data_IF_179790899679
#
_entry.id   IF_179790899679
#
_cell.length_a   1.000
_cell.length_b   1.000
_cell.length_c   1.000
_cell.angle_alpha   90.00
_cell.angle_beta   90.00
_cell.angle_gamma   90.00
#
_symmetry.space_group_name_H-M   'P 1'
#
loop_
_entity.id
_entity.type
_entity.pdbx_description
1 polymer ?
#
# COMPACT_ATOMS: atom_id res chain seq x y z
N UNK A 1 -2.23 3.90 -8.98
CA UNK A 1 -2.05 3.47 -7.52
C UNK A 1 -1.42 3.84 -6.34
N UNK A 2 -0.83 3.49 -5.45
CA UNK A 2 -0.51 3.41 -4.14
C UNK A 2 0.39 2.60 -3.18
N UNK A 3 1.43 2.42 -3.08
CA UNK A 3 2.42 1.68 -2.40
C UNK A 3 2.41 2.12 -0.88
N UNK A 4 1.94 1.44 0.03
CA UNK A 4 1.96 1.46 1.43
C UNK A 4 2.53 0.66 2.69
N UNK A 5 3.40 0.78 3.15
CA UNK A 5 3.90 -0.27 4.11
C UNK A 5 3.61 -0.25 5.61
N UNK A 6 2.64 -1.23 5.99
CA UNK A 6 1.86 -1.37 7.65
C UNK A 6 3.15 -1.45 8.56
N UNK A 7 2.90 -1.35 10.05
CA UNK A 7 4.12 -1.43 10.71
C UNK A 7 5.03 -2.52 11.04
N UNK A 8 4.11 -3.71 10.37
CA UNK A 8 4.27 -5.17 10.32
C UNK A 8 4.85 -5.59 9.60
N UNK A 9 5.51 -4.44 8.61
CA UNK A 9 6.41 -4.44 7.31
C UNK A 9 5.44 -5.39 6.18
N UNK A 10 4.13 -5.49 5.67
CA UNK A 10 3.63 -5.94 5.26
C UNK A 10 3.32 -4.64 3.54
N UNK A 11 3.86 -5.05 2.93
CA UNK A 11 3.76 -4.16 1.46
C UNK A 11 2.43 -4.39 0.73
N UNK A 12 1.42 -3.16 0.32
CA UNK A 12 0.50 -3.00 -0.35
C UNK A 12 0.04 -2.23 -1.35
N UNK A 13 -0.25 -2.81 -2.16
CA UNK A 13 -1.04 -1.80 -3.32
C UNK A 13 -2.05 -1.49 -3.20
N UNK A 14 -2.51 -0.02 -3.32
CA UNK A 14 -3.90 0.47 -3.33
C UNK A 14 -4.45 1.25 -4.22
N UNK A 15 -5.52 0.86 -5.08
CA UNK A 15 -6.04 1.62 -5.97
C UNK A 15 -6.26 3.07 -6.05
N UNK A 16 -6.80 3.58 -4.70
CA UNK A 16 -6.74 4.99 -4.31
C UNK A 16 -5.62 5.37 -3.16
N UNK A 17 -5.57 6.48 -2.90
CA UNK A 17 -4.38 7.28 -1.77
C UNK A 17 -5.76 6.52 -0.67
N UNK A 18 -4.11 5.55 0.25
CA UNK A 18 -4.74 4.94 1.72
C UNK A 18 -5.04 6.15 2.63
N UNK A 19 -5.73 5.65 3.81
CA UNK A 19 -5.43 6.55 4.89
C UNK A 19 -4.69 5.88 6.07
N UNK A 20 -4.31 6.45 6.66
CA UNK A 20 -3.38 6.16 7.83
C UNK A 20 -3.99 6.10 8.85
N UNK A 21 -4.10 4.52 9.12
CA UNK A 21 -4.56 4.07 10.81
C UNK A 21 -3.28 4.07 11.97
N UNK A 22 -3.60 3.36 12.40
CA UNK A 22 -2.74 3.24 13.99
C UNK A 22 -1.74 2.38 13.50
N UNK A 23 -1.82 1.11 12.90
CA UNK A 23 -1.19 0.05 12.89
C UNK A 23 -1.08 -0.24 11.23
N UNK A 24 -2.44 0.30 10.40
CA UNK A 24 -1.93 -0.13 9.04
C UNK A 24 -2.42 0.65 8.27
N UNK A 25 -2.35 0.94 6.92
CA UNK A 25 -3.56 1.71 6.22
C UNK A 25 -4.27 0.88 5.11
N UNK A 26 -5.45 1.81 5.43
CA UNK A 26 -6.93 1.44 4.59
C UNK A 26 -7.15 2.16 3.58
N UNK A 27 -7.69 1.27 2.91
CA UNK A 27 -8.43 1.83 1.62
C UNK A 27 -9.70 2.52 2.24
N UNK A 28 -10.21 3.51 1.30
CA UNK A 28 -11.91 4.32 1.77
C UNK A 28 -12.94 3.36 1.40
N UNK A 29 -13.40 2.97 2.10
CA UNK A 29 -14.86 2.58 2.42
C UNK A 29 -15.11 1.31 1.40
N UNK A 30 -15.20 -0.02 1.97
CA UNK A 30 -16.59 -0.53 1.71
C UNK A 30 -16.54 -1.42 0.43
N UNK A 31 -15.10 -2.35 0.11
CA UNK A 31 -15.19 -3.50 -0.99
C UNK A 31 -13.80 -3.86 -0.76
N UNK A 32 -13.95 -5.51 -0.12
CA UNK A 32 -13.13 -6.61 -0.83
C UNK A 32 -12.41 -6.28 -1.98
N UNK A 33 -11.31 -5.85 -2.35
CA UNK A 33 -10.31 -6.27 -3.09
C UNK A 33 -9.86 -4.96 -4.07
N UNK A 34 -9.81 -4.07 -3.33
CA UNK A 34 -9.46 -2.46 -3.33
C UNK A 34 -7.86 -2.21 -2.86
N UNK A 35 -7.12 -3.47 -2.23
CA UNK A 35 -5.98 -3.34 -2.13
C UNK A 35 -5.38 -4.66 -2.60
N UNK A 36 -3.99 -4.81 -2.86
CA UNK A 36 -3.44 -6.35 -2.64
C UNK A 36 -1.79 -6.13 -2.13
N UNK A 37 -2.03 -7.32 -1.67
CA UNK A 37 -0.79 -7.67 -0.44
C UNK A 37 0.28 -8.10 -1.26
N UNK A 38 1.47 -7.38 -1.43
CA UNK A 38 2.30 -7.72 -2.23
C UNK A 38 3.88 -8.51 -1.53
N UNK A 39 5.11 -9.01 -2.60
CA UNK A 39 5.67 -9.65 -2.03
C UNK A 39 6.73 -8.53 -0.69
N UNK A 40 6.64 -8.54 0.11
CA UNK A 40 7.46 -7.33 1.81
C UNK A 40 8.59 -7.38 1.22
N UNK A 41 9.23 -8.24 0.20
CA UNK A 41 10.71 -7.83 0.01
C UNK A 41 11.15 -6.93 -1.05
N UNK A 42 9.90 -6.46 -2.02
CA UNK A 42 9.67 -5.40 -2.79
C UNK A 42 9.85 -3.91 -2.00
N UNK A 43 10.36 -3.18 -3.24
CA UNK A 43 10.25 -2.02 -2.01
C UNK A 43 10.83 -1.28 -1.22
N UNK A 44 12.12 -2.28 -0.36
CA UNK A 44 12.17 -1.59 0.85
C UNK A 44 12.92 -0.43 1.20
N UNK A 45 13.05 0.28 0.54
CA UNK A 45 12.61 1.93 0.48
C UNK A 45 11.89 2.78 0.98
N UNK A 46 10.89 2.06 0.91
CA UNK A 46 9.31 2.09 1.42
C UNK A 46 8.53 1.45 2.56
N UNK A 47 8.98 2.65 3.71
CA UNK A 47 8.53 2.04 5.27
C UNK A 47 7.25 2.47 5.98
N UNK A 48 7.35 2.35 7.12
CA UNK A 48 5.49 2.89 7.47
C UNK A 48 5.41 4.57 7.84
N UNK A 49 6.74 4.82 7.91
CA UNK A 49 6.98 6.60 7.97
C UNK A 49 6.93 6.91 6.61
N UNK A 50 6.89 6.16 5.41
CA UNK A 50 6.80 7.13 4.18
C UNK A 50 5.66 7.53 4.37
N UNK A 51 5.18 8.53 3.40
CA UNK A 51 4.11 8.77 2.48
C UNK A 51 3.64 8.00 1.13
N UNK A 52 2.68 7.62 1.35
CA UNK A 52 2.02 6.34 0.15
C UNK A 52 2.76 6.90 -1.14
N UNK A 53 3.13 5.81 -1.81
CA UNK A 53 4.21 5.81 -3.05
C UNK A 53 3.53 5.99 -3.99
N UNK A 54 3.18 6.94 -5.31
CA UNK A 54 2.30 6.53 -6.59
C UNK A 54 2.93 5.30 -7.29
N UNK A 55 2.15 4.65 -7.74
CA UNK A 55 2.70 3.36 -8.80
C UNK A 55 1.97 3.31 -9.74
N UNK A 56 2.10 3.12 -11.34
CA UNK A 56 2.04 2.99 -12.18
C UNK A 56 1.76 1.39 -12.52
N UNK A 57 0.68 0.91 -13.54
CA UNK A 57 0.52 -0.26 -14.39
C UNK A 57 1.32 -0.37 -15.09
N UNK A 58 2.32 -0.78 -15.63
CA UNK A 58 2.42 -1.21 -17.08
C UNK A 58 2.23 -2.21 -17.62
N UNK A 59 1.49 -2.33 -18.55
CA UNK A 59 1.18 -4.13 -19.21
C UNK A 59 2.00 -3.71 -20.89
N UNK A 60 2.36 -4.99 -20.79
CA UNK A 60 3.48 -5.10 -21.88
C UNK A 60 3.18 -6.26 -22.88
#
# INVERSE_FOLDING_TARGET
MFLARDKNNDLYLFDKLPVKGNECWWAETGVDGTYLKLDKSLYPEITWESDPVPADLILK
#
